data_IF_138667204975
#
_entry.id   IF_138667204975
#
_cell.length_a   1.000
_cell.length_b   1.000
_cell.length_c   1.000
_cell.angle_alpha   90.00
_cell.angle_beta   90.00
_cell.angle_gamma   90.00
#
_symmetry.space_group_name_H-M   'P 1'
#
loop_
_entity.id
_entity.type
_entity.pdbx_description
1 polymer ?
#
# COMPACT_ATOMS: atom_id res chain seq x y z
N UNK A 1 30.50 -18.14 27.13
CA UNK A 1 29.77 -16.53 26.54
C UNK A 1 28.97 -16.56 24.74
N UNK A 2 27.54 -16.29 25.18
CA UNK A 2 26.73 -16.49 24.65
C UNK A 2 27.00 -14.72 23.66
N UNK A 3 27.55 -14.96 22.53
CA UNK A 3 27.77 -13.88 21.46
C UNK A 3 26.00 -13.30 21.27
N UNK A 4 25.37 -11.74 22.14
CA UNK A 4 24.11 -11.56 21.74
C UNK A 4 23.99 -11.49 20.17
N UNK A 5 22.72 -12.38 19.80
CA UNK A 5 22.15 -11.83 18.70
C UNK A 5 22.38 -10.75 18.07
N UNK A 6 22.54 -10.21 16.98
CA UNK A 6 22.32 -8.89 16.41
C UNK A 6 20.81 -8.61 16.47
N UNK A 7 20.74 -7.29 17.53
CA UNK A 7 18.86 -6.96 17.84
C UNK A 7 18.71 -6.61 15.76
N UNK A 8 19.45 -6.26 15.24
CA UNK A 8 19.01 -5.73 13.48
C UNK A 8 18.54 -7.36 12.92
N UNK A 9 18.94 -8.30 13.33
CA UNK A 9 18.12 -9.88 13.02
C UNK A 9 16.60 -10.01 13.24
N UNK A 10 16.45 -9.80 14.42
CA UNK A 10 15.05 -10.12 14.92
C UNK A 10 13.76 -8.34 14.63
N UNK A 11 14.70 -7.40 14.38
CA UNK A 11 13.53 -6.45 14.03
C UNK A 11 13.80 -6.95 12.03
N UNK A 12 14.41 -6.95 11.41
CA UNK A 12 14.45 -7.43 10.36
C UNK A 12 13.00 -8.74 9.89
N UNK A 13 13.37 -9.48 10.68
CA UNK A 13 12.08 -10.62 11.13
C UNK A 13 10.74 -9.77 11.41
N UNK A 14 11.06 -9.31 12.22
CA UNK A 14 9.34 -8.27 12.64
C UNK A 14 9.34 -7.84 11.63
N UNK A 15 9.58 -6.74 10.90
CA UNK A 15 9.05 -6.28 9.64
C UNK A 15 8.78 -6.74 8.62
N UNK A 16 9.61 -7.75 8.04
CA UNK A 16 9.03 -8.64 7.27
C UNK A 16 7.99 -9.56 7.27
N UNK A 17 7.51 -10.00 8.89
CA UNK A 17 6.37 -10.40 8.85
C UNK A 17 5.39 -9.48 8.65
N UNK A 18 5.55 -8.27 9.38
CA UNK A 18 4.44 -7.10 9.62
C UNK A 18 4.47 -6.90 7.94
N UNK A 19 4.92 -6.71 7.02
CA UNK A 19 5.03 -6.38 5.90
C UNK A 19 3.91 -7.36 4.83
N UNK A 20 4.77 -9.27 5.36
CA UNK A 20 3.76 -10.17 4.74
C UNK A 20 2.59 -9.65 5.31
N UNK A 21 1.68 -9.50 6.29
CA UNK A 21 0.42 -9.38 6.87
C UNK A 21 -0.03 -8.20 5.84
N UNK A 22 0.26 -6.75 5.65
CA UNK A 22 -0.25 -5.84 5.05
C UNK A 22 -0.10 -6.40 3.68
N UNK A 23 -0.02 -6.98 3.27
CA UNK A 23 0.09 -7.36 1.58
C UNK A 23 -1.03 -8.52 1.50
N UNK A 24 -1.31 -9.17 2.49
CA UNK A 24 -2.50 -9.95 2.64
C UNK A 24 -3.48 -9.74 2.74
N UNK A 25 -3.30 -8.94 3.48
CA UNK A 25 -4.64 -7.52 4.26
C UNK A 25 -4.91 -6.74 3.36
N UNK A 26 -4.42 -6.43 2.29
CA UNK A 26 -4.60 -5.00 1.27
C UNK A 26 -4.79 -6.14 -0.07
N UNK A 27 -4.58 -7.74 -0.52
CA UNK A 27 -5.19 -7.99 -1.50
C UNK A 27 -6.69 -8.91 -0.92
N UNK A 28 -6.68 -9.15 0.08
CA UNK A 28 -8.00 -9.81 0.91
C UNK A 28 -8.88 -8.97 0.83
N UNK A 29 -8.96 -6.91 1.28
CA UNK A 29 -8.93 -6.00 1.43
C UNK A 29 -10.04 -5.93 -0.25
N UNK A 30 -8.72 -6.20 -1.46
CA UNK A 30 -9.02 -5.57 -2.92
C UNK A 30 -10.40 -6.58 -3.24
N UNK A 31 -9.70 -8.03 -3.10
CA UNK A 31 -10.79 -9.37 -3.19
C UNK A 31 -12.37 -9.30 -2.59
N UNK A 32 -12.43 -8.51 -1.56
CA UNK A 32 -13.79 -8.01 -1.08
C UNK A 32 -14.50 -6.92 -1.80
N UNK A 33 -13.70 -6.24 -1.78
CA UNK A 33 -14.33 -4.68 -2.76
C UNK A 33 -14.28 -4.91 -3.95
N UNK A 34 -13.85 -5.83 -4.73
CA UNK A 34 -14.35 -5.99 -5.91
C UNK A 34 -15.61 -6.97 -5.86
N UNK A 35 -15.02 -7.73 -5.27
CA UNK A 35 -16.77 -9.01 -5.38
C UNK A 35 -17.85 -7.94 -4.71
N UNK A 36 -17.56 -7.31 -3.84
CA UNK A 36 -18.88 -6.15 -3.29
C UNK A 36 -19.63 -5.30 -4.98
N UNK A 37 -18.34 -4.72 -5.27
CA UNK A 37 -18.16 -4.06 -6.45
C UNK A 37 -19.29 -4.66 -7.29
N UNK A 38 -18.96 -6.10 -7.91
CA UNK A 38 -19.45 -6.94 -8.85
C UNK A 38 -21.24 -7.42 -8.16
N UNK A 39 -21.09 -7.62 -7.32
CA UNK A 39 -22.32 -8.27 -6.49
C UNK A 39 -23.72 -6.66 -6.54
N UNK A 40 -23.13 -5.91 -5.72
CA UNK A 40 -23.75 -4.25 -5.77
C UNK A 40 -24.08 -3.38 -6.35
N UNK A 41 -22.90 -3.06 -7.84
CA UNK A 41 -22.72 -2.04 -8.72
C UNK A 41 -22.85 -2.96 -9.63
N UNK A 42 -22.66 -2.05 -11.07
CA UNK A 42 -22.79 -2.38 -12.20
C UNK A 42 -20.97 -2.36 -12.78
N UNK A 43 -20.95 -3.35 -13.94
CA UNK A 43 -19.30 -3.58 -14.65
C UNK A 43 -18.79 -2.33 -14.50
N UNK A 44 -19.20 -0.82 -14.89
CA UNK A 44 -18.38 0.10 -15.35
C UNK A 44 -17.31 0.61 -13.47
N UNK A 45 -18.01 0.37 -12.64
CA UNK A 45 -17.43 0.38 -11.03
C UNK A 45 -16.68 -0.36 -10.95
N UNK A 46 -16.88 -1.90 -11.24
CA UNK A 46 -16.13 -3.16 -11.04
C UNK A 46 -15.02 -2.82 -11.98
N UNK A 47 -15.09 -2.34 -12.81
CA UNK A 47 -13.87 -2.40 -13.72
C UNK A 47 -12.79 -0.92 -13.72
N UNK A 48 -13.47 -0.01 -12.93
CA UNK A 48 -13.02 1.25 -12.35
C UNK A 48 -12.30 1.04 -10.74
N UNK A 49 -12.57 -0.12 -10.09
CA UNK A 49 -12.07 -0.61 -9.20
C UNK A 49 -11.23 -1.34 -9.20
N UNK A 50 -11.40 -2.27 -10.26
CA UNK A 50 -10.06 -2.97 -10.59
C UNK A 50 -8.74 -2.49 -10.91
N UNK A 51 -8.98 -0.90 -11.47
CA UNK A 51 -8.24 -0.39 -12.24
C UNK A 51 -7.02 0.48 -11.08
N UNK A 52 -7.92 1.18 -10.51
CA UNK A 52 -7.45 1.95 -8.74
C UNK A 52 -7.03 0.95 -7.93
N UNK A 53 -7.37 -0.37 -7.63
CA UNK A 53 -6.78 -1.44 -6.90
C UNK A 53 -5.34 -1.54 -7.50
N UNK A 54 -5.43 -2.04 -8.59
CA UNK A 54 -3.93 -2.42 -9.61
C UNK A 54 -2.98 -1.31 -9.54
N UNK A 55 -3.18 -0.08 -9.44
CA UNK A 55 -2.07 1.17 -9.43
C UNK A 55 -1.89 1.42 -8.19
N UNK A 56 -2.80 0.61 -7.33
CA UNK A 56 -2.39 1.15 -5.40
C UNK A 56 -1.43 -0.35 -5.37
N UNK A 57 -1.89 -1.58 -5.81
CA UNK A 57 -0.86 -2.24 -5.93
C UNK A 57 0.49 -1.90 -6.08
N UNK A 58 0.32 -2.45 -7.72
CA UNK A 58 1.92 -0.92 -7.78
C UNK A 58 2.85 -0.20 -7.02
N UNK A 59 2.21 0.47 -6.81
CA UNK A 59 2.45 1.97 -5.94
C UNK A 59 3.03 1.67 -4.57
N UNK A 60 2.17 0.54 -3.99
CA UNK A 60 2.57 0.19 -2.94
C UNK A 60 3.91 -0.58 -2.83
N UNK A 61 4.11 -1.71 -3.72
CA UNK A 61 5.03 -2.17 -4.57
C UNK A 61 6.53 -1.71 -4.48
N UNK A 62 6.16 -0.72 -5.07
CA UNK A 62 7.30 0.42 -5.56
C UNK A 62 7.78 1.08 -4.10
N UNK A 63 6.95 2.09 -3.58
CA UNK A 63 7.10 2.13 -2.28
C UNK A 63 8.14 0.79 -1.32
N UNK A 64 7.81 -0.10 -1.11
CA UNK A 64 8.43 -1.20 -0.57
C UNK A 64 9.63 -1.18 -0.51
N UNK A 65 9.89 -1.37 -1.94
CA UNK A 65 11.47 -1.21 -2.75
C UNK A 65 12.08 -0.40 -2.42
N UNK A 66 11.66 1.22 -2.63
CA UNK A 66 12.06 2.45 -2.07
C UNK A 66 12.97 2.24 -0.82
N UNK A 67 11.82 1.97 -0.14
CA UNK A 67 11.78 1.93 1.63
C UNK A 67 13.26 1.06 2.20
N UNK A 68 13.34 -0.10 1.44
CA UNK A 68 14.39 -1.16 1.14
C UNK A 68 15.76 -0.73 0.89
N UNK A 69 15.21 0.09 0.03
CA UNK A 69 17.21 0.35 -0.89
C UNK A 69 17.47 1.56 0.10
N UNK A 70 16.73 2.56 0.93
CA UNK A 70 16.55 3.82 1.96
C UNK A 70 17.58 3.19 2.94
N UNK A 71 16.85 1.72 3.55
CA UNK A 71 17.46 1.48 5.19
C UNK A 71 18.61 1.11 4.24
N UNK A 72 18.97 0.27 3.38
CA UNK A 72 20.07 -0.45 2.95
C UNK A 72 21.55 0.70 2.60
N UNK A 73 20.89 2.06 2.09
CA UNK A 73 22.19 2.87 2.02
C UNK A 73 21.98 3.64 3.19
N UNK A 74 21.12 3.99 4.69
CA UNK A 74 21.69 4.05 5.64
C UNK A 74 22.90 3.56 6.46
N UNK A 75 22.49 2.47 6.73
CA UNK A 75 23.72 1.46 7.28
C UNK A 75 24.97 1.85 6.23
N UNK A 76 24.87 1.66 5.23
CA UNK A 76 26.30 1.95 4.52
C UNK A 76 26.78 3.40 4.16
N UNK A 77 26.56 4.31 4.86
CA UNK A 77 26.78 5.36 4.91
C UNK A 77 26.73 6.29 3.49
N UNK A 78 26.11 6.13 2.60
CA UNK A 78 26.66 6.69 1.26
C UNK A 78 24.87 7.46 1.52
N UNK A 79 25.23 8.66 1.77
CA UNK A 79 23.92 9.63 2.39
C UNK A 79 23.51 10.55 0.51
N UNK A 80 24.17 10.45 -0.43
CA UNK A 80 24.35 11.28 -1.32
C UNK A 80 23.39 11.00 -2.65
N UNK A 81 22.04 10.58 -2.19
CA UNK A 81 21.13 10.67 -3.41
C UNK A 81 20.35 11.93 -3.38
N UNK A 82 20.56 12.86 -4.75
CA UNK A 82 19.58 14.07 -4.58
C UNK A 82 18.44 13.93 -4.57
N UNK A 83 17.62 15.00 -3.33
CA UNK A 83 16.52 14.38 -2.80
C UNK A 83 15.39 14.79 -4.53
N UNK A 84 16.07 15.68 -5.40
CA UNK A 84 14.99 15.84 -6.79
C UNK A 84 14.87 14.04 -6.90
N UNK A 85 15.71 12.79 -7.12
CA UNK A 85 15.03 11.94 -7.11
C UNK A 85 13.64 11.17 -6.66
N UNK A 86 13.45 11.88 -5.69
CA UNK A 86 12.60 10.89 -4.28
C UNK A 86 11.69 11.89 -4.89
N UNK A 87 11.10 13.40 -5.06
CA UNK A 87 10.09 14.25 -5.80
C UNK A 87 10.11 13.73 -6.93
N UNK A 88 10.85 13.57 -8.09
CA UNK A 88 10.39 12.95 -9.43
C UNK A 88 9.64 11.87 -9.30
N UNK A 89 10.01 10.87 -8.21
CA UNK A 89 9.11 9.53 -8.27
C UNK A 89 7.64 9.75 -7.60
N UNK A 90 7.83 10.81 -6.01
CA UNK A 90 6.12 11.35 -5.72
C UNK A 90 5.67 11.81 -6.66
N UNK A 91 5.89 12.87 -7.95
CA UNK A 91 5.38 13.35 -8.63
C UNK A 91 4.72 12.71 -10.03
N UNK A 92 5.57 11.58 -10.51
CA UNK A 92 5.00 10.67 -11.23
C UNK A 92 4.24 9.27 -10.62
N UNK A 93 4.03 9.07 -9.28
CA UNK A 93 2.91 8.64 -8.51
C UNK A 93 1.63 9.37 -8.65
N UNK A 94 1.41 10.47 -8.53
CA UNK A 94 1.03 11.50 -8.45
C UNK A 94 0.09 11.57 -10.08
N UNK A 95 0.71 11.69 -10.99
CA UNK A 95 0.46 11.90 -12.40
C UNK A 95 0.31 10.70 -13.16
N UNK A 96 0.34 9.04 -12.40
CA UNK A 96 -0.54 8.22 -12.79
C UNK A 96 -1.32 8.14 -12.33
N UNK A 97 -2.30 8.86 -11.13
CA UNK A 97 -2.92 8.33 -10.22
C UNK A 97 -3.96 8.84 -11.33
N UNK A 98 -3.63 10.49 -11.64
CA UNK A 98 -4.46 11.64 -12.21
C UNK A 98 -4.92 11.38 -13.18
N UNK A 99 -3.82 10.77 -14.41
CA UNK A 99 -3.89 10.16 -15.44
C UNK A 99 -4.94 9.07 -15.62
N UNK A 100 -4.88 7.94 -14.58
CA UNK A 100 -5.92 6.45 -14.57
C UNK A 100 -7.04 7.70 -14.28
N UNK A 101 -7.40 8.08 -13.48
CA UNK A 101 -8.45 9.18 -13.28
C UNK A 101 -9.30 9.43 -14.24
N UNK A 102 -8.00 10.90 -15.09
CA UNK A 102 -8.94 11.59 -16.26
C UNK A 102 -9.57 10.64 -17.32
N UNK A 103 -8.78 9.06 -17.30
CA UNK A 103 -9.02 8.27 -18.29
C UNK A 103 -10.31 7.56 -18.06
N UNK A 104 -10.33 7.26 -16.74
CA UNK A 104 -11.59 6.69 -16.58
C UNK A 104 -12.53 7.54 -16.57
N UNK A 105 -13.04 8.90 -15.86
CA UNK A 105 -13.54 9.60 -15.61
C UNK A 105 -14.25 10.03 -17.31
N UNK A 106 -13.53 10.70 -18.51
CA UNK A 106 -13.63 10.24 -20.19
C UNK A 106 -14.96 8.98 -20.41
N UNK A 107 -14.35 7.93 -19.88
CA UNK A 107 -15.21 6.99 -20.20
C UNK A 107 -16.74 6.67 -19.41
N UNK A 108 -16.36 6.84 -18.02
CA UNK A 108 -17.45 6.25 -17.04
C UNK A 108 -17.86 6.95 -15.68
N UNK A 109 -18.16 8.01 -15.22
CA UNK A 109 -18.30 8.76 -14.07
C UNK A 109 -18.80 7.49 -13.35
N UNK A 110 -19.39 6.33 -13.32
CA UNK A 110 -19.31 5.55 -12.30
C UNK A 110 -18.27 4.50 -12.05
N UNK A 111 -17.58 4.64 -13.21
CA UNK A 111 -16.13 4.03 -12.91
C UNK A 111 -15.14 5.01 -12.07
N UNK A 112 -15.64 6.08 -12.44
CA UNK A 112 -14.40 6.95 -11.59
C UNK A 112 -14.42 6.56 -9.88
N UNK A 113 -16.04 6.48 -9.43
CA UNK A 113 -16.12 6.24 -7.88
C UNK A 113 -15.30 5.08 -7.78
N UNK A 114 -15.73 3.88 -8.57
CA UNK A 114 -14.45 2.55 -8.21
C UNK A 114 -13.24 3.19 -8.46
N UNK A 115 -12.68 3.80 -9.10
CA UNK A 115 -11.25 3.96 -9.45
C UNK A 115 -10.43 4.76 -7.54
N UNK A 116 -11.93 5.67 -7.89
CA UNK A 116 -11.34 6.69 -6.49
C UNK A 116 -11.24 5.23 -5.33
N UNK A 117 -12.30 4.39 -4.68
CA UNK A 117 -12.16 3.41 -3.79
C UNK A 117 -11.36 2.61 -3.96
N UNK A 118 -11.19 2.08 -5.18
CA UNK A 118 -10.19 1.31 -5.35
C UNK A 118 -8.34 1.91 -5.06
N UNK A 119 -8.23 2.94 -5.12
CA UNK A 119 -7.28 4.40 -4.30
C UNK A 119 -7.17 4.23 -3.35
N UNK A 120 -8.58 4.14 -2.51
CA UNK A 120 -8.36 4.44 -1.27
C UNK A 120 -7.83 2.73 -0.30
N UNK A 121 -7.79 1.82 -0.85
CA UNK A 121 -7.77 0.42 -0.29
C UNK A 121 -6.31 0.36 0.59
N UNK A 122 -5.05 1.10 0.32
CA UNK A 122 -4.04 0.94 0.98
C UNK A 122 -4.27 1.66 2.29
N UNK A 123 -4.99 2.90 2.72
CA UNK A 123 -5.57 3.54 3.11
C UNK A 123 -6.21 3.30 4.03
N UNK A 124 -7.15 2.73 3.64
CA UNK A 124 -8.41 1.62 4.75
C UNK A 124 -7.21 0.52 5.53
N UNK A 125 -7.04 -0.41 4.72
CA UNK A 125 -5.92 -1.66 5.02
C UNK A 125 -4.85 -1.23 6.25
N UNK A 126 -4.44 0.35 6.21
CA UNK A 126 -3.51 0.51 7.50
C UNK A 126 -4.68 1.21 8.80
N UNK A 127 -5.77 1.59 8.36
CA UNK A 127 -6.76 2.20 9.27
C UNK A 127 -6.56 0.57 9.85
N UNK A 128 -7.51 -0.10 9.59
CA UNK A 128 -7.79 -1.84 9.35
C UNK A 128 -6.90 -2.28 10.42
N UNK A 129 -5.79 -2.01 10.54
CA UNK A 129 -4.69 -2.83 10.82
C UNK A 129 -3.82 -2.11 11.93
N UNK A 130 -4.16 -0.84 12.06
CA UNK A 130 -4.17 0.37 13.22
C UNK A 130 -5.50 -0.15 14.56
N UNK A 131 -6.52 -0.28 13.74
CA UNK A 131 -7.59 -0.43 14.64
C UNK A 131 -7.31 -1.88 15.14
N UNK A 132 -6.99 -3.10 14.74
CA UNK A 132 -6.25 -4.78 15.21
C UNK A 132 -5.55 -4.43 15.81
N UNK A 133 -4.35 -3.99 15.89
CA UNK A 133 -3.37 -3.70 17.16
C UNK A 133 -4.06 -2.64 18.64
N UNK A 134 -4.14 -1.97 17.84
CA UNK A 134 -5.11 -1.49 19.32
C UNK A 134 -5.93 -1.72 19.93
N UNK A 135 -6.93 -3.01 19.46
CA UNK A 135 -7.75 -3.59 20.00
C UNK A 135 -7.25 -4.93 20.89
N UNK A 136 -6.47 -5.58 19.66
CA UNK A 136 -5.57 -6.62 20.61
C UNK A 136 -4.59 -6.60 21.59
N UNK A 137 -3.70 -4.85 21.75
CA UNK A 137 -3.53 -4.26 22.96
C UNK A 137 -3.86 -4.36 23.86
N UNK A 138 -5.27 -3.60 23.62
CA UNK A 138 -6.56 -3.34 24.67
C UNK A 138 -6.90 -4.68 25.18
N UNK A 139 -7.15 -5.61 24.65
CA UNK A 139 -7.25 -7.23 25.58
C UNK A 139 -6.12 -7.83 26.05
N UNK A 140 -4.90 -7.44 25.37
CA UNK A 140 -3.74 -7.97 26.50
C UNK A 140 -3.41 -7.21 27.97
N UNK A 141 -3.86 -5.95 27.75
CA UNK A 141 -4.00 -5.20 29.43
C UNK A 141 -4.79 -5.82 30.19
N UNK A 142 -6.03 -6.15 29.71
CA UNK A 142 -7.17 -6.90 30.67
C UNK A 142 -7.11 -7.91 30.82
#
# INVERSE_FOLDING_TARGET
>A
MSTPEPISSVEEEFYAGALARMRKFLLAAAALGLLICIVFFRWPVAAGFLAGALISYVNHRWLERMVGALGERITTGQSRERGGGIALRAVLRYAFIAVGAYVIFNVSLAGLYGFLGGVCLPVLAVICEAAVEIFVGLRRRF
#
